data_IF_838421946429
#
_entry.id   IF_838421946429
#
_cell.length_a   1.000
_cell.length_b   1.000
_cell.length_c   1.000
_cell.angle_alpha   90.00
_cell.angle_beta   90.00
_cell.angle_gamma   90.00
#
_symmetry.space_group_name_H-M   'P 1'
#
loop_
_entity.id
_entity.type
_entity.pdbx_description
1 polymer ?
#
# COMPACT_ATOMS: atom_id res chain seq x y z
N UNK A 1 -21.23 -14.65 -17.88
CA UNK A 1 -20.08 -13.57 -17.13
C UNK A 1 -18.40 -13.73 -16.86
N UNK A 2 -17.82 -12.89 -17.29
CA UNK A 2 -16.46 -14.01 -16.58
C UNK A 2 -16.10 -13.08 -15.27
N UNK A 3 -15.51 -14.00 -14.47
CA UNK A 3 -15.34 -13.10 -12.90
C UNK A 3 -14.37 -11.99 -13.02
N UNK A 4 -15.02 -10.71 -12.72
CA UNK A 4 -15.04 -9.90 -12.28
C UNK A 4 -13.66 -9.55 -11.26
N UNK A 5 -12.19 -8.99 -11.80
CA UNK A 5 -10.63 -9.08 -11.19
C UNK A 5 -10.65 -7.85 -10.44
N UNK A 6 -10.69 -8.29 -9.20
CA UNK A 6 -10.16 -7.51 -8.18
C UNK A 6 -8.78 -7.09 -7.85
N UNK A 7 -7.62 -6.28 -8.20
CA UNK A 7 -6.15 -5.62 -7.55
C UNK A 7 -6.29 -4.77 -7.02
N UNK A 8 -5.48 -5.18 -5.55
CA UNK A 8 -5.23 -4.21 -4.33
C UNK A 8 -3.64 -3.80 -5.08
N UNK A 9 -3.22 -2.48 -5.68
CA UNK A 9 -2.40 -1.74 -5.33
C UNK A 9 -1.93 -1.42 -4.10
N UNK A 10 -0.58 -1.67 -3.26
CA UNK A 10 -0.47 -1.22 -1.87
C UNK A 10 1.34 0.12 -2.25
N UNK A 11 1.20 1.09 -1.90
CA UNK A 11 2.32 2.09 -1.81
C UNK A 11 2.24 1.72 -0.43
N UNK A 12 3.35 0.82 0.33
CA UNK A 12 3.84 0.58 1.30
C UNK A 12 4.92 1.76 2.39
N UNK A 13 5.63 2.09 0.96
CA UNK A 13 6.57 2.94 1.76
C UNK A 13 5.92 4.31 3.01
N UNK A 14 4.24 4.53 2.66
CA UNK A 14 3.89 5.69 3.62
C UNK A 14 2.26 5.18 4.40
N UNK A 15 2.01 4.00 3.69
CA UNK A 15 -0.02 3.36 3.89
C UNK A 15 0.21 3.04 5.16
N UNK A 16 1.15 2.99 6.03
CA UNK A 16 1.47 3.05 7.26
C UNK A 16 1.92 3.72 8.11
N UNK A 17 2.25 4.96 8.19
CA UNK A 17 2.38 6.06 8.83
C UNK A 17 2.14 6.86 9.78
N UNK A 18 1.87 6.78 11.30
CA UNK A 18 0.74 6.98 12.30
C UNK A 18 1.77 7.69 13.21
N UNK A 19 2.37 8.85 13.32
CA UNK A 19 3.04 9.38 13.96
C UNK A 19 1.92 9.29 15.11
N UNK A 20 2.54 8.52 16.84
CA UNK A 20 1.92 8.34 17.63
C UNK A 20 1.65 10.05 18.42
N UNK A 21 2.70 10.87 17.84
CA UNK A 21 2.48 12.24 18.61
C UNK A 21 1.41 13.60 17.45
N UNK A 22 0.99 12.63 16.42
CA UNK A 22 0.32 13.60 15.71
C UNK A 22 -0.93 13.67 15.75
N UNK A 23 -2.11 14.96 16.13
CA UNK A 23 -3.76 14.87 16.69
C UNK A 23 -4.13 13.88 15.62
N UNK A 24 -4.76 12.73 16.25
CA UNK A 24 -5.97 12.19 15.45
C UNK A 24 -7.18 12.84 14.69
N UNK A 25 -7.06 12.67 13.18
CA UNK A 25 -8.19 13.30 12.27
C UNK A 25 -9.00 12.11 12.77
N UNK A 26 -10.32 12.64 12.73
CA UNK A 26 -11.47 12.28 12.47
C UNK A 26 -11.96 10.53 11.71
N UNK A 27 -11.71 9.55 12.04
CA UNK A 27 -11.83 8.23 11.55
C UNK A 27 -10.53 7.37 10.87
N UNK A 28 -9.29 7.78 11.57
CA UNK A 28 -8.37 7.61 12.25
C UNK A 28 -8.20 6.46 12.81
N UNK A 29 -7.91 5.02 13.10
CA UNK A 29 -7.81 4.28 14.07
C UNK A 29 -6.72 4.51 15.08
N UNK A 30 -7.09 4.32 16.46
CA UNK A 30 -6.37 4.81 17.83
C UNK A 30 -5.34 3.88 18.20
N UNK A 31 -5.38 2.64 18.05
CA UNK A 31 -4.26 1.33 17.93
C UNK A 31 -3.14 1.80 17.32
N UNK A 32 -2.35 2.63 17.86
CA UNK A 32 -1.15 2.54 17.53
C UNK A 32 -0.02 1.68 17.92
N UNK A 33 1.17 1.24 17.14
CA UNK A 33 2.35 0.45 17.14
C UNK A 33 3.17 0.86 16.39
N UNK A 34 4.54 -0.17 16.70
CA UNK A 34 5.26 0.25 15.39
C UNK A 34 6.41 -0.81 15.61
N UNK A 35 7.17 -1.09 14.46
CA UNK A 35 8.46 -1.91 14.34
C UNK A 35 9.46 -1.18 14.15
N UNK A 36 10.61 -1.96 14.61
CA UNK A 36 12.21 -1.15 14.33
C UNK A 36 12.34 -1.72 12.78
N UNK A 37 12.60 -1.05 11.55
CA UNK A 37 13.08 -2.00 10.68
C UNK A 37 14.54 -1.55 10.25
N UNK A 38 15.02 -2.38 9.76
CA UNK A 38 16.74 -2.04 9.66
C UNK A 38 17.11 -2.55 8.17
N UNK A 39 17.52 -1.64 6.97
CA UNK A 39 17.11 -2.16 6.13
C UNK A 39 19.02 -1.44 4.96
N UNK A 40 19.35 -2.37 4.23
CA UNK A 40 20.97 -2.17 3.32
C UNK A 40 20.17 -1.22 2.21
N UNK A 41 20.83 -0.14 2.33
CA UNK A 41 20.58 1.37 1.16
C UNK A 41 21.53 0.93 -0.11
N UNK A 42 21.15 1.22 -1.25
CA UNK A 42 22.28 1.06 -2.73
C UNK A 42 23.22 1.60 -1.97
N UNK A 43 23.63 2.67 -1.19
CA UNK A 43 24.96 3.09 -0.94
C UNK A 43 25.97 2.05 -0.17
N UNK A 44 25.57 1.01 0.01
CA UNK A 44 25.53 -0.24 0.84
C UNK A 44 25.87 -0.10 2.74
N UNK A 45 24.86 1.09 3.01
CA UNK A 45 25.06 1.81 4.45
C UNK A 45 23.90 1.13 4.92
N UNK A 46 23.43 0.69 5.98
CA UNK A 46 22.69 0.57 7.22
C UNK A 46 21.43 1.69 7.64
N UNK A 47 20.29 1.53 6.92
CA UNK A 47 19.23 2.65 7.20
C UNK A 47 18.17 1.80 8.25
N UNK A 48 17.78 2.73 9.33
CA UNK A 48 16.95 2.22 10.34
C UNK A 48 15.80 3.28 10.65
N UNK A 49 14.76 2.79 10.91
CA UNK A 49 13.43 3.70 11.22
C UNK A 49 12.42 2.60 11.66
N UNK A 50 11.72 3.42 12.28
CA UNK A 50 10.30 2.66 12.55
C UNK A 50 9.31 3.04 11.67
N UNK A 51 8.40 1.85 11.42
CA UNK A 51 7.27 1.34 10.46
C UNK A 51 6.39 1.41 11.52
N UNK A 52 5.60 2.61 12.00
CA UNK A 52 4.03 2.83 12.70
C UNK A 52 3.24 1.96 11.44
N UNK A 53 2.05 1.79 12.22
CA UNK A 53 0.86 0.77 11.64
C UNK A 53 -0.51 0.83 13.30
N UNK A 54 -1.38 0.67 12.55
CA UNK A 54 -2.53 0.18 13.45
C UNK A 54 -2.69 -1.46 12.86
N UNK A 55 -2.85 -1.98 14.47
CA UNK A 55 -2.83 -3.47 14.24
C UNK A 55 -4.48 -3.79 13.86
N UNK A 56 -5.94 -3.53 14.75
CA UNK A 56 -7.07 -3.30 14.09
C UNK A 56 -7.16 -2.77 12.86
N UNK A 57 -6.37 -1.91 11.78
CA UNK A 57 -6.61 -1.34 10.88
C UNK A 57 -5.56 -2.48 9.67
N UNK A 58 -4.69 -3.43 10.05
CA UNK A 58 -4.16 -4.43 9.59
C UNK A 58 -5.21 -6.12 9.28
N UNK A 59 -5.72 -5.84 10.30
CA UNK A 59 -7.02 -6.80 10.26
C UNK A 59 -8.23 -6.85 9.51
N UNK A 60 -8.58 -5.11 9.40
CA UNK A 60 -9.82 -4.67 8.22
C UNK A 60 -8.86 -4.87 7.04
N UNK A 61 -7.98 -4.53 6.66
CA UNK A 61 -7.37 -4.37 5.60
C UNK A 61 -6.73 -6.10 4.87
N UNK A 62 -6.70 -6.87 5.85
CA UNK A 62 -6.42 -8.53 5.48
C UNK A 62 -7.78 -9.05 5.40
N UNK A 63 -8.70 -8.54 5.52
CA UNK A 63 -10.25 -9.01 4.93
C UNK A 63 -10.20 -8.55 3.52
N UNK A 64 -9.66 -7.40 3.22
CA UNK A 64 -9.47 -6.88 1.98
C UNK A 64 -8.80 -7.94 0.54
N UNK A 65 -7.47 -7.65 1.56
CA UNK A 65 -6.21 -8.70 0.57
C UNK A 65 -6.94 -10.39 0.40
N UNK A 66 -7.70 -10.44 1.63
CA UNK A 66 -8.35 -12.10 1.19
C UNK A 66 -9.14 -12.20 0.22
N UNK A 67 -10.11 -11.11 -0.07
CA UNK A 67 -10.89 -10.95 -1.19
C UNK A 67 -10.62 -10.81 -2.58
N UNK A 68 -9.33 -10.10 -2.54
CA UNK A 68 -8.50 -9.26 -3.94
C UNK A 68 -8.19 -10.64 -4.71
N UNK A 69 -7.93 -10.80 -5.89
CA UNK A 69 -7.39 -11.98 -6.46
C UNK A 69 -6.14 -11.24 -6.89
N UNK A 70 -5.66 -10.35 -6.79
CA UNK A 70 -4.48 -9.85 -6.96
C UNK A 70 -3.66 -9.07 -5.92
N UNK A 71 -2.32 -8.67 -5.18
CA UNK A 71 -1.77 -7.79 -4.62
C UNK A 71 -0.76 -7.38 -5.66
N UNK A 72 -0.47 -6.13 -6.16
CA UNK A 72 0.35 -5.33 -6.43
C UNK A 72 1.21 -4.27 -5.15
N UNK A 73 2.16 -4.38 -4.96
CA UNK A 73 3.45 -4.13 -4.00
C UNK A 73 4.43 -2.60 -4.70
N UNK A 74 4.04 -1.87 -4.55
CA UNK A 74 4.95 -0.76 -5.14
C UNK A 74 5.43 -0.20 -3.97
N UNK A 75 6.79 -0.08 -3.19
CA UNK A 75 7.45 0.28 -2.31
C UNK A 75 9.24 0.56 -2.91
N UNK A 76 9.73 1.59 -2.69
CA UNK A 76 10.55 1.80 -2.43
C UNK A 76 11.57 1.42 -1.67
N UNK A 77 11.09 0.40 -1.00
CA UNK A 77 11.75 -0.15 -0.35
C UNK A 77 12.47 -1.84 -1.30
N UNK A 78 11.77 -2.08 -2.14
CA UNK A 78 11.82 -2.67 -3.17
C UNK A 78 11.93 -4.31 -1.90
N UNK A 79 12.69 -5.27 -2.21
CA UNK A 79 13.07 -6.56 -1.52
C UNK A 79 12.99 -6.04 0.15
N UNK A 80 13.06 -5.22 0.72
CA UNK A 80 12.96 -5.08 1.93
C UNK A 80 11.76 -5.01 2.55
N UNK A 81 10.33 -4.19 1.53
CA UNK A 81 9.02 -3.72 1.85
C UNK A 81 8.56 -5.12 2.11
N UNK A 82 8.41 -6.26 1.73
CA UNK A 82 7.75 -7.61 1.96
C UNK A 82 8.14 -8.16 3.01
N UNK A 83 9.85 -8.03 4.35
CA UNK A 83 10.09 -8.64 4.87
C UNK A 83 8.81 -7.48 6.19
N UNK A 84 8.94 -6.55 6.11
CA UNK A 84 8.22 -5.42 6.87
C UNK A 84 6.90 -5.18 7.13
N UNK A 85 5.89 -5.53 5.84
CA UNK A 85 4.70 -5.94 5.69
C UNK A 85 4.24 -7.20 6.05
N UNK A 86 5.05 -8.05 6.44
CA UNK A 86 4.78 -9.63 6.94
C UNK A 86 5.10 -9.35 8.38
N UNK A 87 5.89 -8.48 9.21
CA UNK A 87 6.58 -8.15 10.22
C UNK A 87 5.11 -7.56 10.77
N UNK A 88 4.29 -6.26 10.38
CA UNK A 88 3.04 -5.92 11.04
C UNK A 88 1.86 -6.68 10.64
N UNK A 89 1.88 -8.12 10.19
CA UNK A 89 0.70 -8.68 10.07
C UNK A 89 0.20 -8.87 9.05
N UNK A 90 0.28 -8.25 8.00
CA UNK A 90 -0.03 -8.08 6.41
C UNK A 90 -0.04 -9.57 5.98
N UNK A 91 -1.15 -10.48 5.66
CA UNK A 91 -0.94 -11.33 5.49
C UNK A 91 -1.20 -11.13 3.51
N UNK A 92 0.27 -11.67 3.06
CA UNK A 92 0.56 -11.86 1.48
C UNK A 92 0.51 -12.95 1.13
N UNK A 93 -0.95 -13.39 0.28
CA UNK A 93 -0.99 -14.77 -0.45
C UNK A 93 0.02 -14.90 -1.22
N UNK A 94 1.33 -15.83 -1.29
CA UNK A 94 2.60 -15.78 -2.07
C UNK A 94 1.97 -15.64 -3.70
N UNK A 95 0.91 -16.81 -4.05
CA UNK A 95 0.24 -16.91 -5.64
C UNK A 95 -0.30 -15.74 -5.40
N UNK A 96 -0.87 -14.51 -5.05
CA UNK A 96 -1.70 -13.39 -5.32
C UNK A 96 -0.89 -12.10 -5.32
N UNK A 97 0.51 -12.13 -4.71
CA UNK A 97 1.51 -11.08 -4.26
C UNK A 97 2.46 -10.99 -5.01
N UNK A 98 2.54 -9.41 -5.85
CA UNK A 98 3.30 -9.33 -7.14
C UNK A 98 4.35 -8.25 -6.26
N UNK A 99 5.71 -7.98 -5.92
CA UNK A 99 6.36 -6.84 -5.87
C UNK A 99 6.68 -6.32 -7.25
N UNK A 100 6.39 -5.45 -7.35
CA UNK A 100 6.69 -4.58 -8.60
C UNK A 100 7.87 -3.60 -8.61
N UNK A 101 8.52 -3.53 -7.65
CA UNK A 101 10.32 -3.04 -7.61
C UNK A 101 11.29 -4.60 -6.54
N UNK A 102 11.34 -5.78 -7.27
CA UNK A 102 11.74 -6.35 -6.10
C UNK A 102 13.35 -6.32 -6.32
N UNK A 103 13.89 -6.06 -7.38
CA UNK A 103 15.35 -5.44 -7.28
C UNK A 103 15.47 -4.29 -6.81
N UNK A 104 14.92 -3.44 -6.32
CA UNK A 104 15.61 -2.18 -5.52
C UNK A 104 15.98 -2.50 -4.42
N UNK A 105 16.90 -1.49 -4.25
CA UNK A 105 17.49 -1.03 -2.48
C UNK A 105 16.69 0.03 -2.32
N UNK A 106 16.31 0.46 -0.54
CA UNK A 106 16.11 2.04 -0.28
C UNK A 106 17.03 2.85 -0.95
N UNK A 107 16.39 3.83 -1.73
CA UNK A 107 16.61 4.78 -1.88
C UNK A 107 17.47 5.03 -3.14
N UNK A 108 17.14 3.59 -4.25
CA UNK A 108 17.80 3.64 -5.53
C UNK A 108 16.86 4.26 -6.39
N UNK A 109 15.70 4.74 -5.86
CA UNK A 109 14.65 5.51 -7.09
C UNK A 109 14.03 6.71 -6.14
N UNK A 110 13.81 7.75 -6.68
CA UNK A 110 13.40 8.64 -6.17
C UNK A 110 11.48 8.79 -6.33
N UNK A 111 10.61 9.18 -4.69
CA UNK A 111 9.64 8.96 -4.56
C UNK A 111 8.43 9.43 -5.94
N UNK A 112 9.06 10.27 -6.68
CA UNK A 112 8.01 10.92 -8.03
C UNK A 112 7.91 9.58 -8.92
N UNK A 113 9.43 9.59 -9.30
CA UNK A 113 9.82 8.29 -10.30
C UNK A 113 9.55 7.06 -10.13
N UNK A 114 9.25 6.48 -8.54
CA UNK A 114 8.42 5.23 -8.02
C UNK A 114 6.90 5.47 -8.32
N UNK A 115 6.29 6.52 -7.74
CA UNK A 115 4.78 6.77 -8.15
C UNK A 115 4.49 6.68 -9.92
N UNK A 116 5.38 7.43 -10.42
CA UNK A 116 5.04 6.94 -12.30
C UNK A 116 5.41 5.64 -13.03
N UNK A 117 6.50 4.92 -12.03
CA UNK A 117 6.79 3.56 -12.73
C UNK A 117 5.76 2.80 -11.67
N UNK A 118 5.68 3.04 -10.99
CA UNK A 118 4.38 2.22 -10.05
C UNK A 118 3.11 1.94 -10.74
N UNK A 119 2.84 3.11 -11.41
CA UNK A 119 1.72 4.02 -11.81
C UNK A 119 1.40 2.79 -13.32
N UNK A 120 2.85 3.06 -13.93
CA UNK A 120 3.05 2.28 -15.53
C UNK A 120 3.06 1.02 -15.32
N UNK A 121 3.35 0.12 -14.30
CA UNK A 121 3.37 -1.10 -14.07
C UNK A 121 2.36 -1.83 -13.71
N UNK A 122 1.28 -1.05 -12.80
CA UNK A 122 0.10 -1.31 -12.23
C UNK A 122 -1.04 -1.30 -13.94
N UNK A 123 -0.64 -0.78 -14.54
CA UNK A 123 -1.54 -0.67 -16.29
C UNK A 123 -1.38 -1.71 -16.85
N UNK A 124 -0.37 -2.34 -16.44
CA UNK A 124 0.30 -3.66 -17.08
C UNK A 124 -0.36 -4.98 -16.61
N UNK A 125 -1.42 -4.72 -15.36
CA UNK A 125 -2.11 -5.65 -14.85
C UNK A 125 -3.30 -5.05 -15.21
N UNK A 126 -3.96 -4.56 -15.99
CA UNK A 126 -4.95 -4.25 -16.55
C UNK A 126 -5.03 -4.90 -17.78
N UNK A 127 -5.86 -6.23 -17.56
CA UNK A 127 -5.94 -7.04 -18.68
C UNK A 127 -7.69 -7.03 -19.40
N UNK A 128 -8.51 -6.58 -19.08
CA UNK A 128 -9.97 -6.35 -19.53
C UNK A 128 -10.84 -5.02 -18.90
N UNK A 129 -11.51 -4.73 -19.67
CA UNK A 129 -12.72 -3.16 -19.00
C UNK A 129 -13.45 -4.29 -17.85
N UNK A 130 -13.40 -5.74 -17.53
CA UNK A 130 -13.78 -6.01 -15.90
C UNK A 130 -12.75 -5.77 -15.04
N UNK A 131 -11.24 -5.18 -15.25
CA UNK A 131 -10.34 -5.47 -13.99
C UNK A 131 -10.60 -4.19 -13.32
N UNK A 132 -11.13 -3.99 -12.03
CA UNK A 132 -10.82 -3.24 -10.66
C UNK A 132 -9.56 -2.68 -10.63
N UNK A 133 -8.71 -2.22 -10.74
CA UNK A 133 -8.03 -1.92 -9.56
C UNK A 133 -8.01 -0.85 -9.01
N UNK A 134 -7.78 -0.70 -6.94
CA UNK A 134 -7.48 0.15 -6.32
C UNK A 134 -6.07 0.06 -6.10
N UNK A 135 -5.40 1.62 -6.59
CA UNK A 135 -4.30 2.10 -6.11
C UNK A 135 -3.91 3.23 -4.49
N UNK A 136 -3.75 2.47 -3.49
CA UNK A 136 -3.48 3.18 -2.27
C UNK A 136 -2.44 3.62 -2.16
N UNK A 137 -1.82 4.90 -2.07
CA UNK A 137 -1.01 5.66 -2.04
C UNK A 137 -0.78 7.09 -1.11
N UNK A 138 0.39 7.83 -1.30
CA UNK A 138 0.52 8.64 -0.55
C UNK A 138 0.22 9.96 -0.63
N UNK A 139 -0.49 10.40 -1.80
CA UNK A 139 -1.31 11.36 -2.23
C UNK A 139 -1.36 12.03 -1.41
N UNK A 140 -0.57 13.52 -0.98
CA UNK A 140 -0.86 14.71 -0.40
C UNK A 140 -1.41 15.97 -1.56
N UNK A 141 -2.68 16.19 -1.50
CA UNK A 141 -3.55 16.10 -0.45
C UNK A 141 -4.54 14.28 -0.67
N UNK A 142 -4.74 13.91 0.81
CA UNK A 142 -5.76 13.06 0.56
C UNK A 142 -6.67 13.14 -0.16
N UNK A 143 -7.54 11.90 -0.76
CA UNK A 143 -8.66 12.06 -1.68
C UNK A 143 -9.00 10.71 -2.22
N UNK A 144 -9.76 10.62 -3.15
CA UNK A 144 -9.82 9.52 -4.15
C UNK A 144 -10.31 9.88 -5.20
N UNK A 145 -9.98 9.46 -6.33
CA UNK A 145 -9.81 9.82 -7.88
C UNK A 145 -9.48 8.44 -8.54
N UNK A 146 -9.13 9.02 -9.73
CA UNK A 146 -9.31 7.54 -10.94
C UNK A 146 -8.30 8.27 -12.02
N UNK A 147 -7.21 7.32 -13.03
CA UNK A 147 -6.14 7.81 -13.47
C UNK A 147 -6.12 6.58 -14.66
N UNK A 148 -6.68 6.80 -15.67
CA UNK A 148 -5.92 5.51 -16.22
C UNK A 148 -7.05 4.36 -16.12
N UNK A 149 -7.84 4.60 -15.51
CA UNK A 149 -8.85 3.10 -15.60
C UNK A 149 -8.66 2.86 -13.42
N UNK A 150 -7.46 3.37 -13.14
CA UNK A 150 -7.22 2.70 -11.73
C UNK A 150 -7.84 3.81 -10.87
N UNK A 151 -8.28 3.29 -9.64
CA UNK A 151 -8.75 3.64 -8.79
C UNK A 151 -7.90 4.19 -7.96
N UNK A 152 -7.99 5.73 -7.49
CA UNK A 152 -6.74 6.08 -6.72
C UNK A 152 -7.44 6.62 -5.18
N UNK A 153 -6.58 6.11 -4.40
CA UNK A 153 -6.74 6.40 -2.83
C UNK A 153 -5.77 7.28 -2.03
N UNK A 154 -5.56 8.07 -2.02
CA UNK A 154 -4.73 9.10 -1.25
C UNK A 154 -4.67 9.04 0.03
N UNK A 155 -3.90 8.75 0.80
CA UNK A 155 -3.75 8.65 2.17
C UNK A 155 -2.52 9.65 2.25
N UNK A 156 -2.91 10.19 3.84
CA UNK A 156 -1.72 11.32 4.42
C UNK A 156 -0.96 10.31 5.78
N UNK A 157 0.19 10.73 6.07
CA UNK A 157 0.99 9.62 7.33
C UNK A 157 0.58 10.41 8.56
N UNK A 158 -0.45 11.28 8.74
CA UNK A 158 -0.76 11.75 10.24
C UNK A 158 -2.25 10.63 10.09
N UNK A 159 -2.89 10.42 9.52
CA UNK A 159 -4.43 9.49 9.87
C UNK A 159 -4.34 7.54 9.19
N UNK A 160 -3.02 8.39 8.41
CA UNK A 160 -2.72 7.02 7.32
C UNK A 160 -4.20 6.29 6.90
N UNK A 161 -4.48 5.10 6.59
CA UNK A 161 -5.94 4.48 6.01
C UNK A 161 -6.54 4.56 7.22
N UNK A 162 -8.11 5.36 7.27
CA UNK A 162 -8.81 5.07 8.02
C UNK A 162 -9.90 4.15 7.84
N UNK A 163 -11.06 3.98 8.25
CA UNK A 163 -12.04 2.92 8.39
C UNK A 163 -12.86 3.59 7.04
N UNK A 164 -13.08 4.48 6.48
CA UNK A 164 -13.59 5.19 5.53
C UNK A 164 -12.82 4.71 4.37
N UNK A 165 -11.60 5.09 4.24
CA UNK A 165 -10.60 4.27 3.33
C UNK A 165 -11.57 3.09 2.53
N UNK A 166 -10.82 2.39 3.67
CA UNK A 166 -11.28 0.17 3.42
C UNK A 166 -12.19 0.26 3.31
N UNK A 167 -13.88 0.94 3.90
CA UNK A 167 -14.78 0.82 2.71
C UNK A 167 -14.75 1.13 1.78
N UNK A 168 -14.63 2.38 1.32
CA UNK A 168 -14.33 3.03 -0.26
C UNK A 168 -13.55 2.08 -1.13
N UNK A 169 -12.59 1.35 -0.89
CA UNK A 169 -11.53 0.52 -1.53
C UNK A 169 -12.74 -0.82 -1.30
N UNK A 170 -12.79 -1.27 -0.51
CA UNK A 170 -13.86 -2.64 -0.60
C UNK A 170 -14.45 -2.44 -1.93
N UNK A 171 -15.54 -1.20 -1.70
CA UNK A 171 -16.88 -0.83 -2.83
C UNK A 171 -16.39 -0.59 -3.96
N UNK A 172 -14.85 0.04 -4.06
CA UNK A 172 -14.88 -0.01 -5.55
C UNK A 172 -14.10 -1.08 -6.28
N UNK A 173 -13.66 -2.09 -5.26
CA UNK A 173 -13.10 -3.67 -5.48
C UNK A 173 -14.24 -4.26 -6.09
N UNK A 174 -14.95 -4.68 -5.30
CA UNK A 174 -16.34 -5.49 -5.10
C UNK A 174 -17.53 -5.14 -5.63
N UNK A 175 -18.05 -4.15 -5.29
CA UNK A 175 -19.22 -3.58 -5.45
C UNK A 175 -19.77 -1.99 -6.63
#
# INVERSE_FOLDING_TARGET
>A
MAARTAILALDFDEVFILDPDAPTAEGAYRDRAHMFVTVKTSSGLTSSGNVWYSPTMIEDLNVIVGDADKILLASSWGKASMKAVKAVGLRLPRRKTVNLFPYLTPGAIGQQHKLQRAHDLILDYLTDDDTRIVWVDDQHPRGYGQVDGIHTVGTDPVPGLTRVDLAHIRDMLFY
#
